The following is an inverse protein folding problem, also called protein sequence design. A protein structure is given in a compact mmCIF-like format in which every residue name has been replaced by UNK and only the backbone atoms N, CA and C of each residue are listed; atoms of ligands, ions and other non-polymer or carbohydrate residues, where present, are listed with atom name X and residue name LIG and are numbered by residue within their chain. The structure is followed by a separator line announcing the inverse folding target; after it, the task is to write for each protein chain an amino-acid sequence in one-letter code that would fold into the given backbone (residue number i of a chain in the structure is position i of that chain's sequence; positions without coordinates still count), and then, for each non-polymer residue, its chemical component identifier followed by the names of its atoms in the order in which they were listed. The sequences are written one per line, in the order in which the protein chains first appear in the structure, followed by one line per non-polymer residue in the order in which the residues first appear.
data_IF_173034764986
#
_entry.id   IF_173034764986
#
_cell.length_a   1.000
_cell.length_b   1.000
_cell.length_c   1.000
_cell.angle_alpha   90.00
_cell.angle_beta   90.00
_cell.angle_gamma   90.00
#
_symmetry.space_group_name_H-M   'P 1'
#
loop_
_entity.id
_entity.type
_entity.pdbx_description
1 polymer ?
#
# COMPACT_ATOMS: atom_id res chain seq x y z
N UNK A 1 16.00 16.56 -22.19
CA UNK A 1 14.94 15.61 -22.06
C UNK A 1 14.40 15.42 -20.81
N UNK A 2 12.71 15.59 -20.53
CA UNK A 2 12.16 15.80 -19.13
C UNK A 2 11.90 14.52 -18.78
N UNK A 3 12.57 13.25 -18.00
CA UNK A 3 12.70 11.77 -17.23
C UNK A 3 11.33 11.92 -16.34
N UNK A 4 12.14 12.61 -15.35
CA UNK A 4 10.85 12.98 -14.35
C UNK A 4 9.91 12.95 -14.64
N UNK A 5 9.31 13.93 -15.08
CA UNK A 5 8.13 14.35 -15.38
C UNK A 5 7.04 13.51 -16.85
N UNK A 6 8.03 12.67 -17.31
CA UNK A 6 7.81 11.51 -17.76
C UNK A 6 7.05 10.33 -16.64
N UNK A 7 7.85 10.08 -15.85
CA UNK A 7 7.40 9.13 -14.88
C UNK A 7 6.47 9.32 -13.75
N UNK A 8 5.95 10.73 -13.74
CA UNK A 8 5.24 11.74 -12.47
C UNK A 8 4.13 11.68 -13.35
N UNK A 9 3.85 11.61 -14.44
CA UNK A 9 2.51 11.55 -15.38
C UNK A 9 2.13 9.94 -15.33
N UNK A 10 2.63 8.91 -14.67
CA UNK A 10 2.38 7.46 -14.86
C UNK A 10 1.62 7.53 -12.89
N UNK A 11 0.45 7.17 -12.61
CA UNK A 11 0.45 6.93 -11.69
C UNK A 11 1.17 5.67 -10.86
N UNK A 12 1.87 6.10 -9.58
CA UNK A 12 2.68 4.77 -9.36
C UNK A 12 4.48 4.79 -10.03
N UNK A 13 3.94 5.79 -11.28
CA UNK A 13 5.56 5.62 -11.90
C UNK A 13 7.20 5.50 -11.69
N UNK A 14 7.27 6.02 -9.85
CA UNK A 14 8.31 6.34 -9.13
C UNK A 14 8.24 5.02 -9.23
N UNK A 15 8.13 3.80 -8.46
CA UNK A 15 8.07 2.73 -8.29
C UNK A 15 8.13 1.83 -8.92
N UNK A 16 7.03 1.74 -10.04
CA UNK A 16 6.84 0.91 -11.20
C UNK A 16 8.14 0.69 -12.48
N UNK A 17 8.62 2.05 -13.17
CA UNK A 17 9.78 2.13 -13.71
C UNK A 17 10.52 1.49 -13.22
N UNK A 18 11.58 1.71 -12.24
CA UNK A 18 12.28 1.73 -11.49
C UNK A 18 12.20 -0.66 -11.44
N UNK A 19 10.97 -0.47 -10.90
CA UNK A 19 10.56 -2.10 -10.89
C UNK A 19 10.91 -2.95 -12.20
N UNK A 20 10.34 -1.81 -13.61
CA UNK A 20 10.34 -2.55 -14.57
C UNK A 20 11.77 -2.92 -15.01
N UNK A 21 12.81 -2.37 -15.00
CA UNK A 21 14.09 -1.60 -15.29
C UNK A 21 14.30 -2.61 -14.88
N UNK A 22 14.41 -2.93 -13.27
CA UNK A 22 14.92 -4.27 -12.60
C UNK A 22 14.63 -5.32 -13.27
N UNK A 23 13.04 -5.81 -13.39
CA UNK A 23 13.01 -7.00 -14.16
C UNK A 23 14.00 -7.46 -15.58
N UNK A 24 13.87 -5.95 -16.59
CA UNK A 24 14.45 -6.37 -17.76
C UNK A 24 15.82 -6.64 -16.98
N UNK A 25 17.16 -6.03 -16.80
CA UNK A 25 18.03 -6.80 -16.02
C UNK A 25 18.25 -8.29 -15.28
N UNK A 26 17.18 -8.49 -14.56
CA UNK A 26 17.16 -9.39 -14.39
C UNK A 26 17.00 -10.49 -15.43
N UNK A 27 15.80 -10.86 -16.32
CA UNK A 27 15.45 -11.12 -17.23
C UNK A 27 16.77 -10.99 -18.35
N UNK A 28 16.89 -10.39 -18.87
CA UNK A 28 18.41 -10.46 -19.88
C UNK A 28 19.64 -10.32 -19.25
N UNK A 29 19.82 -10.38 -18.58
CA UNK A 29 21.41 -10.51 -17.65
C UNK A 29 21.10 -10.67 -15.97
N UNK A 30 20.39 -11.30 -15.61
CA UNK A 30 20.10 -12.33 -14.35
C UNK A 30 21.86 -12.27 -13.46
N UNK A 31 22.58 -12.47 -14.05
CA UNK A 31 24.16 -12.47 -13.50
C UNK A 31 25.11 -11.40 -13.44
N UNK A 32 24.07 -9.77 -13.78
CA UNK A 32 24.87 -8.97 -13.77
C UNK A 32 25.48 -8.23 -12.72
N UNK A 33 24.84 -8.59 -11.38
CA UNK A 33 25.07 -7.98 -10.12
C UNK A 33 26.37 -8.61 -9.51
N UNK A 34 26.14 -10.14 -9.89
CA UNK A 34 27.62 -10.92 -9.16
C UNK A 34 28.68 -10.25 -10.35
N UNK A 35 28.33 -10.25 -11.68
CA UNK A 35 29.32 -10.51 -12.51
C UNK A 35 30.24 -8.81 -12.23
N UNK A 36 29.70 -7.68 -11.82
CA UNK A 36 29.76 -6.47 -11.90
C UNK A 36 30.62 -6.34 -10.38
N UNK A 37 29.97 -6.66 -9.21
CA UNK A 37 30.42 -6.53 -8.02
C UNK A 37 30.34 -5.68 -7.28
N UNK A 38 30.81 -5.22 -6.51
CA UNK A 38 30.80 -3.41 -5.33
C UNK A 38 29.64 -3.13 -5.21
N UNK A 39 29.68 -1.39 -5.96
CA UNK A 39 28.42 -0.82 -5.61
C UNK A 39 26.80 -1.62 -6.41
N UNK A 40 27.33 -1.67 -7.46
CA UNK A 40 26.27 -2.04 -8.67
C UNK A 40 25.35 -3.77 -8.13
N UNK A 41 26.38 -4.36 -7.42
CA UNK A 41 25.86 -5.70 -7.05
C UNK A 41 24.84 -5.34 -5.60
N UNK A 42 25.89 -4.27 -4.89
CA UNK A 42 25.13 -3.52 -3.70
C UNK A 42 23.45 -3.08 -3.98
N UNK A 43 23.88 -2.25 -4.99
CA UNK A 43 22.64 -1.64 -5.52
C UNK A 43 21.03 -2.71 -5.62
N UNK A 44 21.80 -3.40 -6.64
CA UNK A 44 21.00 -4.40 -7.36
C UNK A 44 20.34 -5.77 -6.32
N UNK A 45 20.88 -6.18 -5.14
CA UNK A 45 21.19 -6.91 -4.17
C UNK A 45 20.11 -6.52 -3.29
N UNK A 46 20.13 -4.97 -2.95
CA UNK A 46 20.58 -3.98 -1.95
C UNK A 46 18.85 -3.70 -1.05
N UNK A 47 17.76 -4.81 -1.85
CA UNK A 47 16.20 -4.54 -1.31
C UNK A 47 15.98 -4.21 -0.12
N UNK A 48 16.21 -5.04 0.63
CA UNK A 48 16.33 -5.12 2.48
C UNK A 48 16.87 -3.67 2.97
N UNK A 49 18.25 -3.37 3.12
CA UNK A 49 19.15 -2.07 3.39
C UNK A 49 17.99 -0.91 3.00
N UNK A 50 17.93 -0.99 1.75
CA UNK A 50 17.40 0.40 1.07
C UNK A 50 16.06 0.60 1.96
N UNK A 51 15.43 -0.66 1.90
CA UNK A 51 13.94 -0.40 2.07
C UNK A 51 13.60 0.00 3.88
N UNK A 52 14.69 -0.89 4.39
CA UNK A 52 14.98 -0.19 6.39
C UNK A 52 15.21 1.12 6.19
N UNK A 53 15.97 2.15 5.24
CA UNK A 53 16.43 3.02 5.46
C UNK A 53 15.10 4.02 5.27
N UNK A 54 14.38 3.44 4.53
CA UNK A 54 12.85 3.83 3.57
C UNK A 54 12.07 4.12 4.98
N UNK A 55 11.87 3.20 5.49
CA UNK A 55 11.13 3.05 7.05
C UNK A 55 11.83 3.56 8.04
N UNK A 56 13.06 3.76 7.84
CA UNK A 56 13.31 4.66 9.04
C UNK A 56 12.83 6.33 8.85
N UNK A 57 12.95 6.76 7.29
CA UNK A 57 13.05 8.30 6.93
C UNK A 57 11.26 8.29 6.70
N UNK A 58 10.81 7.13 6.54
CA UNK A 58 9.28 7.23 6.50
C UNK A 58 8.77 7.47 8.86
N UNK A 59 9.20 6.60 9.63
CA UNK A 59 9.40 6.88 10.28
C UNK A 59 8.97 8.63 11.39
N UNK A 60 10.26 9.12 11.12
CA UNK A 60 10.85 10.50 10.85
C UNK A 60 9.80 11.41 10.01
N UNK A 61 9.29 11.43 9.07
CA UNK A 61 8.19 12.29 8.74
C UNK A 61 6.99 12.36 9.53
N UNK A 62 6.66 11.47 9.89
CA UNK A 62 5.61 11.49 11.31
C UNK A 62 5.42 12.85 12.37
N UNK A 63 4.59 13.28 12.55
CA UNK A 63 4.73 14.00 13.51
C UNK A 63 3.41 14.08 14.70
N UNK A 64 3.68 13.91 16.28
CA UNK A 64 2.88 13.33 16.96
C UNK A 64 1.21 14.42 16.95
N UNK A 65 1.25 16.06 16.46
CA UNK A 65 0.12 16.61 16.52
C UNK A 65 -1.01 16.25 16.21
N UNK A 66 -1.36 15.12 15.75
CA UNK A 66 -2.49 14.75 15.48
C UNK A 66 -4.26 15.27 16.50
N UNK A 67 -4.67 15.65 15.96
CA UNK A 67 -5.85 16.23 16.76
C UNK A 67 -6.76 14.71 16.84
N UNK A 68 -7.18 15.14 18.41
CA UNK A 68 -8.01 13.79 18.66
C UNK A 68 -9.44 13.08 17.38
N UNK A 69 -9.95 14.12 16.63
CA UNK A 69 -10.84 13.61 15.44
C UNK A 69 -9.97 12.92 14.73
N UNK A 70 -8.62 13.84 14.14
CA UNK A 70 -8.21 13.29 13.24
C UNK A 70 -7.52 11.99 13.46
N UNK A 71 -7.38 11.24 14.84
CA UNK A 71 -6.73 9.93 15.19
C UNK A 71 -8.19 8.84 15.16
N UNK A 72 -9.53 9.20 15.79
CA UNK A 72 -10.86 8.62 15.10
C UNK A 72 -11.15 8.29 13.84
N UNK A 73 -11.01 9.68 12.70
CA UNK A 73 -11.31 9.00 11.54
C UNK A 73 -10.52 8.11 11.04
N UNK A 74 -9.10 8.60 10.82
CA UNK A 74 -7.85 7.62 10.43
C UNK A 74 -8.05 6.31 10.98
N UNK A 75 -8.07 5.91 12.18
CA UNK A 75 -7.91 4.60 12.68
C UNK A 75 -9.24 3.83 12.67
N UNK A 76 -10.31 4.44 12.34
CA UNK A 76 -11.48 3.46 11.92
C UNK A 76 -11.37 2.95 10.77
N UNK A 77 -10.49 4.20 9.53
CA UNK A 77 -10.17 3.53 8.51
C UNK A 77 -9.28 2.35 8.32
N UNK A 78 -8.50 2.51 9.28
CA UNK A 78 -6.81 1.71 9.21
C UNK A 78 -7.38 0.27 10.04
N UNK A 79 -8.28 0.14 11.07
CA UNK A 79 -8.64 -0.66 11.59
C UNK A 79 -9.96 -1.63 10.74
N UNK A 80 -10.58 -1.23 9.85
CA UNK A 80 -11.52 -1.67 8.77
C UNK A 80 -11.13 -2.18 8.12
N UNK A 81 -9.98 -1.79 7.13
CA UNK A 81 -9.02 -1.95 6.50
C UNK A 81 -8.33 -3.14 6.69
N UNK A 82 -7.37 -3.13 8.02
CA UNK A 82 -6.76 -4.39 8.08
C UNK A 82 -7.45 -5.57 8.52
N UNK A 83 -8.39 -5.05 9.48
CA UNK A 83 -9.96 -6.19 9.23
C UNK A 83 -10.02 -6.53 8.52
N UNK A 84 -10.97 -6.08 7.37
CA UNK A 84 -11.15 -6.28 5.87
C UNK A 84 -10.20 -8.08 5.41
N UNK A 85 -8.69 -7.29 5.48
CA UNK A 85 -8.06 -8.41 5.30
C UNK A 85 -8.07 -9.48 6.09
N UNK A 86 -7.74 -9.32 6.83
CA UNK A 86 -7.78 -10.27 8.01
C UNK A 86 -9.02 -11.04 7.61
N UNK A 87 -9.91 -10.54 7.52
CA UNK A 87 -11.72 -11.67 7.31
C UNK A 87 -10.93 -12.36 5.88
N UNK A 88 -10.53 -11.75 5.10
CA UNK A 88 -10.45 -12.39 3.56
C UNK A 88 -9.19 -13.45 3.46
N UNK A 89 -7.92 -13.36 4.58
CA UNK A 89 -7.18 -14.08 4.83
C UNK A 89 -7.54 -15.49 5.81
N UNK A 90 -8.68 -15.28 6.64
CA UNK A 90 -9.22 -16.54 7.53
C UNK A 90 -10.40 -17.32 6.06
N UNK A 91 -11.11 -16.47 5.33
CA UNK A 91 -12.17 -16.51 4.63
C UNK A 91 -11.55 -17.78 3.53
N UNK A 92 -10.20 -17.37 3.04
CA UNK A 92 -9.16 -17.89 1.83
C UNK A 92 -7.99 -18.99 2.09
N UNK A 93 -7.59 -18.86 3.48
CA UNK A 93 -6.43 -19.64 3.80
C UNK A 93 -6.61 -20.90 4.30
N UNK A 94 -7.89 -21.58 4.14
CA UNK A 94 -8.19 -22.58 4.03
C UNK A 94 -8.27 -23.55 2.84
N UNK A 95 -8.36 -22.74 1.88
CA UNK A 95 -8.79 -23.45 0.37
C UNK A 95 -7.47 -22.76 -0.52
N UNK A 96 -6.72 -21.81 -0.44
CA UNK A 96 -5.50 -21.01 -0.89
C UNK A 96 -4.62 -21.70 -0.86
N UNK A 97 -3.91 -22.72 -1.92
CA UNK A 97 -2.19 -22.99 -1.26
C UNK A 97 -1.65 -22.14 -0.72
N UNK A 98 -0.32 -22.66 -0.15
CA UNK A 98 0.63 -21.63 0.44
C UNK A 98 1.47 -20.72 -0.44
N UNK A 99 1.90 -21.43 -2.03
CA UNK A 99 2.34 -21.02 -3.25
C UNK A 99 1.21 -20.70 -4.21
N UNK A 100 -0.06 -20.32 -4.17
CA UNK A 100 -0.90 -19.61 -4.52
C UNK A 100 -1.41 -20.90 -5.80
N UNK A 101 -2.20 -20.21 -6.23
CA UNK A 101 -2.77 -20.79 -7.21
C UNK A 101 -1.68 -20.93 -8.53
N UNK A 102 -1.59 -21.98 -9.23
CA UNK A 102 0.12 -22.28 -9.73
C UNK A 102 -0.47 -22.12 -11.13
N UNK A 103 -1.57 -22.25 -12.28
CA UNK A 103 -1.96 -21.82 -13.19
C UNK A 103 -3.25 -21.54 -13.58
N UNK A 104 -3.74 -21.27 -14.81
CA UNK A 104 -5.00 -20.51 -15.24
C UNK A 104 -5.05 -19.44 -14.93
N UNK A 105 -6.40 -18.69 -15.50
CA UNK A 105 -6.76 -17.31 -15.24
C UNK A 105 -6.11 -16.04 -14.06
N UNK A 106 -6.09 -17.21 -12.45
CA UNK A 106 -6.06 -17.03 -11.28
C UNK A 106 -4.82 -17.05 -10.86
N UNK A 107 -3.62 -17.57 -11.67
CA UNK A 107 -2.60 -17.49 -11.49
C UNK A 107 -1.61 -16.77 -10.87
N UNK A 108 -0.87 -17.35 -9.42
CA UNK A 108 -0.38 -16.33 -8.65
C UNK A 108 -0.96 -15.56 -7.06
N UNK A 109 -2.13 -15.73 -7.80
CA UNK A 109 -3.37 -15.32 -6.51
C UNK A 109 -2.71 -16.07 -5.25
N UNK A 110 -2.53 -16.04 -4.27
CA UNK A 110 -1.81 -16.40 -2.86
C UNK A 110 -2.26 -15.85 -2.06
N UNK A 111 -2.68 -16.20 -0.63
CA UNK A 111 -3.42 -15.56 0.56
C UNK A 111 -1.97 -14.14 0.80
N UNK A 112 -0.76 -14.20 0.52
CA UNK A 112 0.23 -13.52 0.97
C UNK A 112 -0.25 -12.16 0.19
N UNK A 113 -0.55 -12.58 -1.78
CA UNK A 113 -0.71 -11.51 -2.83
C UNK A 113 -2.17 -10.95 -1.80
N UNK A 114 -2.94 -11.79 -1.89
CA UNK A 114 -4.52 -10.69 -1.45
C UNK A 114 -4.36 -9.92 0.04
N UNK A 115 -3.38 -10.48 1.11
CA UNK A 115 -3.86 -9.34 2.01
C UNK A 115 -3.01 -8.50 1.73
N UNK A 116 -1.15 -8.62 1.36
CA UNK A 116 -0.87 -7.40 0.62
C UNK A 116 -0.84 -6.42 0.26
N UNK A 117 -2.05 -6.77 -1.05
CA UNK A 117 -2.82 -5.68 -1.53
C UNK A 117 -4.26 -5.52 -1.37
N UNK A 118 -4.32 -5.94 0.29
CA UNK A 118 -5.70 -5.30 0.63
C UNK A 118 -5.67 -4.88 2.01
N UNK A 119 -4.40 -4.65 2.88
CA UNK A 119 -3.95 -3.78 4.21
C UNK A 119 -3.29 -3.03 4.26
N UNK A 120 -2.91 -2.01 2.89
CA UNK A 120 -2.43 -1.13 2.99
C UNK A 120 -3.19 -0.19 2.25
N UNK A 121 -3.01 1.27 2.83
CA UNK A 121 -3.75 2.24 1.67
C UNK A 121 -2.26 3.23 0.98
N UNK A 122 -3.06 3.16 -0.25
CA UNK A 122 -1.89 4.38 -0.68
C UNK A 122 -1.90 5.67 0.01
N UNK A 123 -1.64 5.87 1.04
CA UNK A 123 -1.98 7.11 1.43
C UNK A 123 -1.54 9.14 1.22
N UNK A 124 -0.79 8.56 0.17
CA UNK A 124 -0.24 9.75 -0.76
C UNK A 124 -1.82 10.26 -1.38
N UNK A 125 -1.93 8.97 -2.09
CA UNK A 125 -3.32 9.28 -3.10
C UNK A 125 -4.18 9.93 -2.09
N UNK A 126 -4.42 8.94 -1.09
CA UNK A 126 -5.53 9.59 -0.58
C UNK A 126 -5.52 10.45 -0.14
N UNK A 127 -4.46 11.31 0.62
CA UNK A 127 -4.30 12.68 1.28
C UNK A 127 -4.12 13.41 0.16
N UNK A 128 -4.29 13.62 -1.01
CA UNK A 128 -4.01 14.32 -2.75
C UNK A 128 -6.35 14.66 -2.75
N UNK A 129 -6.71 13.29 -2.95
CA UNK A 129 -8.24 12.74 -2.87
C UNK A 129 -8.67 14.01 -1.93
N UNK A 130 -8.16 13.74 -0.32
CA UNK A 130 -8.92 14.08 0.64
C UNK A 130 -8.82 15.51 0.47
N UNK A 131 -7.90 16.40 0.15
CA UNK A 131 -6.92 17.60 -0.17
C UNK A 131 -8.22 18.45 -1.06
N UNK A 132 -8.63 17.39 -1.91
CA UNK A 132 -9.73 17.77 -2.87
C UNK A 132 -11.00 18.04 -2.37
N UNK A 133 -11.75 16.80 -2.05
CA UNK A 133 -12.58 16.51 -1.49
C UNK A 133 -13.08 15.99 -0.14
N UNK A 134 -12.22 16.08 0.80
CA UNK A 134 -12.71 15.78 1.88
C UNK A 134 -12.34 17.32 2.95
N UNK A 135 -12.46 17.16 4.25
CA UNK A 135 -11.85 17.81 5.09
C UNK A 135 -10.80 18.31 5.66
N UNK A 136 -10.48 19.07 6.33
CA UNK A 136 -8.89 19.14 7.00
C UNK A 136 -8.54 18.35 7.62
N UNK A 137 -9.45 17.41 8.56
CA UNK A 137 -8.99 16.45 9.55
C UNK A 137 -8.91 15.35 8.67
N UNK A 138 -9.40 15.11 7.96
CA UNK A 138 -9.28 13.81 6.88
C UNK A 138 -8.28 13.96 5.79
N UNK A 139 -7.84 15.11 5.50
CA UNK A 139 -6.86 14.99 5.11
C UNK A 139 -5.68 14.97 5.55
N UNK A 140 -5.32 15.63 6.94
CA UNK A 140 -4.41 15.20 8.12
C UNK A 140 -4.44 13.75 8.37
N UNK A 141 -5.62 13.01 8.11
CA UNK A 141 -5.63 11.29 8.41
C UNK A 141 -4.54 10.69 8.03
N UNK A 142 -3.83 11.08 6.99
CA UNK A 142 -2.65 10.17 6.22
C UNK A 142 -1.57 9.49 7.12
N UNK A 143 -1.38 10.14 8.39
CA UNK A 143 -0.43 10.37 9.23
C UNK A 143 -0.24 8.87 9.93
N UNK A 144 -1.61 8.15 10.29
CA UNK A 144 -1.90 6.99 10.35
C UNK A 144 -1.79 5.71 9.53
N UNK A 145 -2.47 6.17 8.57
CA UNK A 145 -2.65 5.13 7.05
C UNK A 145 -0.68 4.82 6.76
N UNK A 146 0.34 6.06 7.35
CA UNK A 146 1.67 5.32 6.93
C UNK A 146 2.01 4.62 7.75
N UNK A 147 1.21 4.17 9.31
CA UNK A 147 1.62 2.94 9.99
C UNK A 147 1.34 1.36 9.27
N UNK A 148 0.40 1.66 8.33
CA UNK A 148 -0.22 0.58 7.25
C UNK A 148 0.92 0.21 6.74
N UNK A 149 1.74 1.20 6.42
CA UNK A 149 3.04 1.11 5.37
C UNK A 149 3.91 -0.11 5.97
N UNK A 150 3.70 -1.22 5.42
CA UNK A 150 4.93 -2.07 5.55
C UNK A 150 4.65 -3.77 5.65
N UNK A 151 5.56 -4.51 6.09
CA UNK A 151 5.35 -5.96 6.33
C UNK A 151 4.88 -6.06 7.65
N UNK A 152 4.71 -5.41 8.77
CA UNK A 152 3.72 -5.34 9.76
C UNK A 152 2.35 -5.73 9.73
N UNK A 153 1.72 -5.06 9.31
CA UNK A 153 0.52 -5.21 9.27
C UNK A 153 -0.33 -6.65 8.89
N UNK A 154 0.71 -7.36 7.28
CA UNK A 154 0.73 -7.95 6.81
C UNK A 154 1.24 -9.44 7.41
N UNK A 155 2.37 -9.52 8.59
CA UNK A 155 2.79 -9.92 9.49
C UNK A 155 1.51 -10.12 10.94
N UNK A 156 0.75 -8.96 11.25
CA UNK A 156 -0.31 -9.36 11.79
C UNK A 156 -1.81 -10.15 11.28
N UNK A 157 -2.02 -10.29 10.22
CA UNK A 157 -2.99 -10.47 9.46
C UNK A 157 -2.72 -11.87 9.20
N UNK A 158 -0.98 -12.26 8.53
CA UNK A 158 -1.12 -13.83 8.48
C UNK A 158 -0.81 -14.33 9.73
N UNK A 159 -0.35 -13.56 10.76
CA UNK A 159 0.03 -14.68 12.11
C UNK A 159 -1.36 -14.45 12.71
N UNK A 160 -2.43 -14.06 12.92
CA UNK A 160 -3.40 -14.22 13.67
C UNK A 160 -4.56 -14.89 12.56
N UNK A 161 -4.52 -15.08 11.44
CA UNK A 161 -5.22 -15.90 11.04
C UNK A 161 -4.87 -17.42 10.97
N UNK A 162 -3.64 -17.79 11.48
CA UNK A 162 -3.21 -18.89 11.56
C UNK A 162 -1.95 -19.51 10.40
N UNK A 163 -2.26 -18.53 9.21
CA UNK A 163 -2.06 -18.94 8.15
C UNK A 163 -0.07 -19.15 7.67
N UNK A 164 0.59 -18.36 8.93
CA UNK A 164 1.84 -18.56 9.34
C UNK A 164 2.42 -18.07 10.59
N UNK A 165 3.60 -18.23 11.42
CA UNK A 165 3.89 -18.42 12.11
C UNK A 165 5.45 -17.37 12.12
N UNK A 166 5.07 -16.35 13.01
CA UNK A 166 6.36 -15.55 13.16
C UNK A 166 7.01 -15.00 14.45
N UNK A 167 8.57 -15.71 14.63
CA UNK A 167 9.11 -15.46 15.71
C UNK A 167 8.82 -13.64 15.96
N UNK A 168 8.46 -13.53 17.75
CA UNK A 168 8.62 -12.18 18.25
C UNK A 168 9.82 -10.86 17.62
N UNK A 169 10.87 -11.61 17.70
CA UNK A 169 11.89 -10.76 17.41
C UNK A 169 11.87 -10.53 15.90
N UNK A 170 11.20 -11.01 14.62
CA UNK A 170 11.13 -10.85 13.50
C UNK A 170 10.54 -9.14 13.80
N UNK A 171 9.14 -9.57 14.16
CA UNK A 171 8.82 -8.25 14.47
C UNK A 171 9.14 -6.72 15.30
N UNK A 172 9.79 -7.15 15.96
CA UNK A 172 10.82 -5.93 16.63
C UNK A 172 11.64 -5.99 15.51
N UNK A 173 12.34 -6.54 15.04
CA UNK A 173 13.23 -5.96 14.34
C UNK A 173 12.55 -5.81 12.89
N UNK A 174 11.40 -5.65 12.17
CA UNK A 174 10.66 -4.65 11.15
C UNK A 174 9.89 -3.64 11.82
N UNK A 175 9.86 -3.91 12.79
CA UNK A 175 9.77 -1.80 13.43
C UNK A 175 10.91 -1.21 14.13
N UNK A 176 11.68 -1.52 14.28
CA UNK A 176 12.63 -1.12 15.30
C UNK A 176 12.97 0.41 14.00
N UNK A 177 13.53 0.02 12.96
CA UNK A 177 14.33 1.04 12.40
C UNK A 177 12.76 2.33 11.55
N UNK A 178 11.58 2.30 12.27
CA UNK A 178 10.41 3.13 11.60
C UNK A 178 10.42 4.11 13.38
N UNK A 179 10.72 3.13 14.39
CA UNK A 179 10.60 3.13 15.62
C UNK A 179 11.32 4.25 16.03
N UNK A 180 12.80 4.39 15.48
CA UNK A 180 14.10 5.07 16.16
C UNK A 180 13.88 6.10 15.09
N UNK A 181 13.50 5.95 13.86
CA UNK A 181 13.11 7.16 12.61
C UNK A 181 12.09 8.14 13.40
N UNK A 182 10.89 7.43 13.76
CA UNK A 182 9.54 8.24 14.80
C UNK A 182 10.41 8.85 15.75
N UNK A 183 11.07 8.29 16.64
CA UNK A 183 11.64 8.83 18.14
C UNK A 183 12.39 10.43 17.32
N UNK A 184 13.38 10.14 16.24
CA UNK A 184 13.90 11.07 16.15
C UNK A 184 13.22 12.28 15.21
N UNK A 185 12.61 11.89 14.51
CA UNK A 185 11.58 13.41 13.91
C UNK A 185 10.66 13.72 14.68
N UNK A 186 10.58 13.29 15.98
CA UNK A 186 9.99 14.16 16.85
C UNK A 186 10.75 14.48 17.96
N UNK A 187 12.24 14.44 17.81
CA UNK A 187 13.03 15.10 18.92
C UNK A 187 13.56 16.16 17.92
N UNK A 188 13.11 16.17 16.78
CA UNK A 188 14.35 17.26 16.00
C UNK A 188 13.51 17.71 14.95
N UNK A 189 12.70 18.84 14.30
CA UNK A 189 12.16 19.17 13.19
C UNK A 189 12.90 19.17 12.01
N UNK A 190 13.88 19.73 12.59
CA UNK A 190 15.43 19.41 10.96
C UNK A 190 15.29 18.55 10.53
N UNK A 191 15.27 17.37 11.66
CA UNK A 191 15.60 15.87 11.30
C UNK A 191 14.47 15.21 10.69
N UNK A 192 13.22 15.69 11.21
CA UNK A 192 12.36 15.16 10.31
C UNK A 192 12.39 15.83 8.78
N UNK A 193 12.56 17.27 8.64
CA UNK A 193 12.61 17.54 7.33
C UNK A 193 13.50 17.14 6.37
N UNK A 194 14.46 16.50 6.79
CA UNK A 194 16.13 16.28 6.11
C UNK A 194 15.42 14.92 5.53
N UNK A 195 15.16 13.56 6.68
CA UNK A 195 14.47 12.50 6.43
C UNK A 195 13.26 12.55 5.54
N UNK A 196 12.53 13.24 5.86
CA UNK A 196 11.13 13.13 5.24
C UNK A 196 11.09 13.65 3.56
N UNK A 197 11.88 14.17 3.33
CA UNK A 197 12.11 14.33 2.31
C UNK A 197 12.79 13.75 1.59
N UNK A 198 13.93 12.31 1.93
CA UNK A 198 14.23 11.27 1.82
C UNK A 198 13.34 9.85 1.23
N UNK A 199 11.85 10.03 1.53
CA UNK A 199 10.86 8.92 1.26
C UNK A 199 10.65 8.29 0.11
N UNK A 200 11.08 9.82 -0.33
CA UNK A 200 9.94 10.01 -2.45
C UNK A 200 11.28 9.21 -2.68
N UNK A 201 12.51 10.23 -2.41
CA UNK A 201 13.77 9.54 -3.64
C UNK A 201 14.53 8.50 -3.39
N UNK A 202 13.94 7.17 -2.33
CA UNK A 202 14.26 6.06 -2.10
C UNK A 202 13.54 5.38 -2.67
N UNK A 203 12.08 5.69 -3.01
CA UNK A 203 10.86 4.73 -3.86
C UNK A 203 12.05 4.21 -5.23
N UNK A 204 12.69 4.97 -6.13
CA UNK A 204 13.03 4.39 -7.25
C UNK A 204 14.36 3.51 -7.04
N UNK A 205 14.86 3.36 -5.99
CA UNK A 205 16.27 2.33 -5.44
C UNK A 205 15.97 0.94 -5.09
N UNK A 206 14.97 1.06 -4.34
CA UNK A 206 14.57 -0.22 -3.77
C UNK A 206 13.74 -0.92 -4.72
N UNK A 207 12.62 0.14 -5.64
CA UNK A 207 12.00 -0.34 -6.37
C UNK A 207 12.82 -0.99 -7.71
N UNK A 208 13.59 -0.61 -7.73
CA UNK A 208 14.74 -1.39 -8.69
C UNK A 208 15.43 -2.50 -8.22
N UNK A 209 15.88 -2.33 -6.76
CA UNK A 209 16.46 -3.54 -6.16
C UNK A 209 15.11 -5.05 -6.65
N UNK A 210 14.04 -4.58 -5.84
CA UNK A 210 13.04 -5.45 -5.89
C UNK A 210 12.78 -6.17 -7.37
N UNK A 211 12.44 -5.15 -8.49
CA UNK A 211 12.49 -5.65 -9.62
C UNK A 211 13.86 -6.64 -10.36
N UNK A 212 14.91 -6.52 -9.49
CA UNK A 212 15.88 -7.09 -10.42
C UNK A 212 15.66 -8.96 -9.42
N UNK A 213 14.43 -8.84 -8.76
CA UNK A 213 14.21 -10.30 -8.11
C UNK A 213 13.42 -11.18 -8.65
N UNK A 214 12.33 -10.35 -10.22
CA UNK A 214 11.45 -10.90 -10.85
C UNK A 214 11.75 -10.87 -12.45
N UNK A 215 11.19 -11.81 -12.31
CA UNK A 215 11.19 -12.20 -14.28
C UNK A 215 10.44 -11.78 -15.03
N UNK A 216 10.55 -11.11 -15.91
CA UNK A 216 9.43 -10.54 -17.22
C UNK A 216 8.07 -11.48 -17.28
N UNK A 217 8.56 -12.84 -17.92
CA UNK A 217 7.60 -13.73 -17.61
C UNK A 217 6.35 -13.65 -16.59
N UNK A 218 7.11 -13.83 -15.35
CA UNK A 218 5.94 -13.42 -14.16
C UNK A 218 4.93 -12.09 -14.41
N UNK A 219 5.31 -11.36 -14.90
CA UNK A 219 5.03 -9.92 -15.08
C UNK A 219 3.39 -10.21 -16.39
N UNK A 220 4.02 -10.90 -17.40
CA UNK A 220 3.11 -11.42 -18.01
C UNK A 220 1.83 -12.34 -17.60
N UNK A 221 2.43 -13.34 -16.85
CA UNK A 221 1.67 -14.29 -16.74
C UNK A 221 0.72 -14.01 -15.44
N UNK A 222 1.10 -13.06 -14.49
CA UNK A 222 0.21 -12.29 -13.52
C UNK A 222 -0.93 -11.12 -14.11
N UNK A 223 -0.42 -10.52 -14.61
CA UNK A 223 -0.49 -9.11 -15.14
C UNK A 223 -2.40 -9.25 -15.35
N UNK A 224 -2.78 -9.76 -15.88
CA UNK A 224 -4.12 -10.05 -16.31
C UNK A 224 -5.64 -10.00 -14.58
N UNK A 225 -4.03 -11.44 -13.86
CA UNK A 225 -5.13 -11.40 -12.13
C UNK A 225 -4.58 -10.18 -11.61
N UNK A 226 -3.60 -9.56 -11.68
CA UNK A 226 -3.56 -8.41 -11.24
C UNK A 226 -4.67 -7.45 -11.42
N UNK A 227 -4.55 -7.39 -12.46
CA UNK A 227 -5.68 -6.41 -12.73
C UNK A 227 -7.08 -6.39 -12.00
N UNK A 228 -7.32 -7.96 -12.48
CA UNK A 228 -8.62 -8.50 -11.74
C UNK A 228 -8.67 -8.41 -10.16
N UNK A 229 -7.07 -8.59 -9.04
CA UNK A 229 -6.68 -8.07 -7.77
C UNK A 229 -7.27 -6.75 -7.59
N UNK A 230 -6.49 -5.47 -8.24
CA UNK A 230 -6.90 -4.38 -8.07
C UNK A 230 -8.24 -4.06 -8.22
N UNK A 231 -9.20 -4.39 -8.89
CA UNK A 231 -10.69 -4.40 -8.80
C UNK A 231 -11.12 -4.96 -7.20
N UNK A 232 -11.08 -6.12 -7.55
CA UNK A 232 -11.46 -6.49 -5.99
C UNK A 232 -11.13 -6.10 -4.86
N UNK A 233 -9.69 -5.45 -4.57
CA UNK A 233 -9.30 -4.51 -3.44
C UNK A 233 -10.33 -3.69 -3.56
N UNK A 234 -10.53 -2.72 -4.66
CA UNK A 234 -11.44 -1.70 -4.08
C UNK A 234 -12.69 -2.42 -4.09
N UNK A 235 -13.17 -2.77 -4.32
CA UNK A 235 -14.34 -3.82 -3.76
C UNK A 235 -14.75 -4.00 -2.56
N UNK A 236 -13.70 -4.87 -2.17
CA UNK A 236 -13.39 -5.89 -0.82
C UNK A 236 -13.01 -4.82 0.45
N UNK A 237 -11.99 -4.05 0.01
CA UNK A 237 -11.85 -3.66 1.14
C UNK A 237 -12.66 -1.85 1.16
N UNK A 238 -13.36 -1.16 -0.11
CA UNK A 238 -13.93 -0.06 -0.14
C UNK A 238 -15.17 -0.09 0.25
N UNK A 239 -15.83 -1.04 0.11
CA UNK A 239 -17.38 -1.45 0.65
C UNK A 239 -17.20 -1.00 2.16
N UNK A 240 -16.62 -1.94 2.85
CA UNK A 240 -16.26 -1.97 4.46
C UNK A 240 -15.67 -0.36 4.87
N UNK A 241 -15.09 0.15 4.45
CA UNK A 241 -14.38 1.22 4.33
C UNK A 241 -15.44 2.68 4.10
N UNK A 242 -16.12 2.20 3.13
CA UNK A 242 -17.40 3.60 3.48
C UNK A 242 -18.43 3.44 3.99
N UNK A 243 -18.76 2.49 4.61
CA UNK A 243 -19.72 2.10 5.71
C UNK A 243 -18.93 3.08 7.04
N UNK A 244 -17.68 2.46 7.50
CA UNK A 244 -16.95 2.78 8.66
C UNK A 244 -17.16 3.87 8.56
N UNK A 245 -16.85 4.95 7.27
CA UNK A 245 -16.48 6.14 7.22
C UNK A 245 -17.23 6.80 7.26
N UNK A 246 -18.86 6.55 7.06
CA UNK A 246 -20.09 7.42 7.29
C UNK A 246 -20.31 7.02 9.06
N UNK A 247 -20.52 5.31 9.19
CA UNK A 247 -21.07 5.54 10.51
C UNK A 247 -20.41 5.41 11.78
N UNK A 248 -19.13 5.40 11.69
CA UNK A 248 -17.67 5.38 12.63
C UNK A 248 -17.18 6.34 12.48
N UNK A 249 -16.50 6.80 11.52
CA UNK A 249 -15.81 8.11 11.19
C UNK A 249 -16.63 9.86 11.12
N UNK A 250 -18.32 9.25 11.00
CA UNK A 250 -18.67 10.61 10.92
C UNK A 250 -18.50 11.31 9.34
N UNK A 251 -18.13 10.29 8.51
CA UNK A 251 -17.81 11.67 6.85
C UNK A 251 -19.06 10.78 6.45
N UNK A 252 -18.87 10.89 4.56
CA UNK A 252 -19.85 10.78 3.98
C UNK A 252 -20.00 9.73 3.09
N UNK A 253 -18.84 8.62 3.46
CA UNK A 253 -18.45 7.60 2.76
C UNK A 253 -17.27 8.38 1.66
N UNK A 254 -16.59 9.73 1.92
CA UNK A 254 -15.53 10.00 0.22
C UNK A 254 -14.06 9.38 0.65
N UNK A 255 -14.03 9.56 2.08
CA UNK A 255 -12.90 8.93 3.18
C UNK A 255 -12.27 7.51 2.38
N UNK A 256 -13.57 6.73 3.23
CA UNK A 256 -13.36 5.38 2.86
C UNK A 256 -13.37 4.85 1.24
N UNK A 257 -13.88 5.60 0.43
CA UNK A 257 -13.94 5.19 -1.19
C UNK A 257 -12.31 5.57 -1.54
N UNK A 258 -11.21 6.86 -0.66
CA UNK A 258 -10.12 7.24 -0.95
C UNK A 258 -9.19 6.04 -0.57
N UNK A 259 -9.46 5.67 0.62
CA UNK A 259 -8.31 4.39 1.47
C UNK A 259 -8.70 3.39 0.85
N UNK A 260 -9.51 2.69 0.08
CA UNK A 260 -9.97 1.81 -0.80
C UNK A 260 -8.62 1.08 -2.05
N UNK A 261 -7.10 2.01 -2.06
CA UNK A 261 -6.03 1.65 -3.08
C UNK A 261 -5.21 1.20 -2.07
N UNK A 262 -4.75 0.10 -3.37
CA UNK A 262 -2.94 -0.43 -2.83
C UNK A 262 -2.09 0.65 -2.19
N UNK A 263 -1.31 0.48 -1.75
CA UNK A 263 -0.03 0.66 -1.47
C UNK A 263 1.18 1.12 -1.93
N UNK A 264 2.04 1.73 -2.86
CA UNK A 264 3.01 1.41 -3.51
C UNK A 264 4.00 0.66 -2.70
N UNK A 265 4.14 1.14 -1.33
CA UNK A 265 4.91 -0.03 -0.55
C UNK A 265 4.85 -1.21 -0.53
N UNK A 266 3.56 -1.42 -0.61
CA UNK A 266 2.65 -3.03 -0.52
C UNK A 266 3.47 -4.30 -1.66
N UNK A 267 3.97 -3.30 -2.70
CA UNK A 267 4.85 -4.25 -3.55
C UNK A 267 6.03 -5.00 -3.17
N UNK A 268 6.66 -4.53 -2.02
CA UNK A 268 7.73 -4.63 -1.58
C UNK A 268 7.55 -6.28 0.05
N UNK A 269 6.20 -5.98 0.02
CA UNK A 269 5.35 -6.81 1.07
C UNK A 269 6.07 -8.34 0.92
N UNK A 270 5.75 -8.74 0.05
CA UNK A 270 5.75 -10.24 -0.14
C UNK A 270 7.34 -10.65 -0.12
N UNK A 271 8.26 -9.74 -0.74
CA UNK A 271 9.51 -10.37 -0.58
C UNK A 271 10.15 -10.32 0.91
N UNK A 272 9.99 -9.33 1.83
CA UNK A 272 9.84 -9.21 3.02
C UNK A 272 9.28 -10.43 3.53
N UNK A 273 8.01 -10.67 3.55
CA UNK A 273 7.57 -11.75 4.41
C UNK A 273 7.85 -13.16 4.09
N UNK A 274 7.94 -13.19 2.42
CA UNK A 274 9.39 -14.57 2.03
C UNK A 274 10.56 -14.73 2.75
N UNK A 275 11.04 -13.50 3.23
CA UNK A 275 12.60 -13.45 3.78
C UNK A 275 12.40 -13.69 5.46
N UNK A 276 11.75 -13.20 5.80
CA UNK A 276 10.96 -13.78 7.43
C UNK A 276 10.51 -15.24 7.73
N UNK A 277 9.50 -15.80 6.33
CA UNK A 277 9.45 -16.68 6.45
C UNK A 277 9.37 -18.10 4.74
N UNK A 278 10.47 -18.46 4.88
CA UNK A 278 10.83 -19.03 3.20
C UNK A 278 10.18 -19.78 2.46
N UNK A 279 8.64 -20.42 3.78
CA UNK A 279 7.66 -21.01 3.14
C UNK A 279 6.83 -20.41 1.95
N UNK A 280 7.17 -18.86 2.33
CA UNK A 280 6.39 -18.09 1.32
C UNK A 280 7.34 -17.75 0.06
N UNK A 281 8.03 -18.30 -0.32
CA UNK A 281 9.64 -17.63 -1.25
C UNK A 281 8.69 -18.33 -2.73
N UNK A 282 8.32 -19.27 -3.33
CA UNK A 282 7.40 -19.62 -3.79
C UNK A 282 6.87 -18.37 -4.38
N UNK A 283 5.92 -18.37 -3.53
CA UNK A 283 4.58 -17.40 -3.81
C UNK A 283 5.39 -16.02 -4.20
N UNK A 284 6.58 -15.30 -3.61
CA UNK A 284 6.52 -13.88 -3.32
C UNK A 284 6.53 -13.25 -5.05
N UNK A 285 7.63 -14.07 -6.00
CA UNK A 285 7.54 -13.28 -6.91
C UNK A 285 6.36 -12.91 -7.70
N UNK A 286 5.77 -14.04 -7.57
CA UNK A 286 4.10 -13.56 -8.29
C UNK A 286 2.69 -12.63 -7.27
N UNK A 287 3.13 -12.82 -6.35
CA UNK A 287 2.62 -11.74 -5.18
C UNK A 287 3.09 -10.29 -5.86
N UNK A 288 4.49 -10.41 -5.26
CA UNK A 288 4.80 -9.09 -5.80
C UNK A 288 4.20 -8.23 -7.49
N UNK A 289 4.11 -8.76 -7.91
CA UNK A 289 3.83 -8.80 -9.88
C UNK A 289 2.31 -8.52 -9.48
N UNK A 290 1.26 -9.56 -8.79
CA UNK A 290 0.01 -8.64 -8.34
C UNK A 290 -0.44 -7.82 -8.23
N UNK A 291 0.54 -7.48 -6.56
CA UNK A 291 0.36 -6.16 -5.96
C UNK A 291 0.88 -5.15 -6.57
N UNK A 292 1.63 -5.35 -7.58
CA UNK A 292 2.53 -4.01 -8.33
C UNK A 292 1.11 -3.70 -9.72
N UNK A 293 0.79 -4.54 -9.94
CA UNK A 293 -0.43 -4.19 -11.14
C UNK A 293 -1.79 -3.88 -10.29
N UNK A 294 -1.97 -4.25 -8.81
CA UNK A 294 -2.92 -3.50 -7.83
C UNK A 294 -3.06 -2.10 -7.91
N UNK A 295 -1.67 -1.72 -7.63
CA UNK A 295 -1.17 -0.58 -6.98
C UNK A 295 -1.75 0.26 -8.55
N UNK A 296 -1.12 0.09 -9.50
CA UNK A 296 -1.36 0.21 -10.71
C UNK A 296 -3.23 0.62 -10.69
N UNK A 297 -3.67 -0.12 -10.82
CA UNK A 297 -5.28 -0.31 -11.06
C UNK A 297 -5.79 0.71 -10.11
N UNK A 298 -5.73 0.68 -9.05
CA UNK A 298 -6.46 1.11 -7.40
C UNK A 298 -5.42 2.71 -7.69
N UNK A 299 -4.88 3.30 -8.26
CA UNK A 299 -4.41 5.04 -8.33
C UNK A 299 -5.24 5.28 -10.02
N UNK A 300 -5.44 4.77 -10.76
CA UNK A 300 -6.41 5.56 -11.60
C UNK A 300 -7.29 5.42 -11.48
N UNK A 301 -8.19 3.73 -10.85
CA UNK A 301 -9.76 3.71 -10.89
C UNK A 301 -9.97 4.70 -9.37
N UNK A 302 -9.16 4.30 -7.96
CA UNK A 302 -9.91 5.14 -6.74
C UNK A 302 -9.97 6.50 -6.97
N UNK A 303 -9.30 7.36 -7.84
CA UNK A 303 -9.33 8.96 -8.14
C UNK A 303 -10.70 9.36 -8.91
N UNK A 304 -11.17 8.58 -9.67
CA UNK A 304 -12.57 8.85 -10.51
C UNK A 304 -13.45 7.91 -10.02
N UNK A 305 -13.61 6.87 -9.12
CA UNK A 305 -14.27 6.69 -8.50
C UNK A 305 -15.22 7.68 -6.99
N UNK A 306 -13.46 7.64 -6.52
CA UNK A 306 -13.67 9.17 -5.42
C UNK A 306 -14.54 10.50 -5.69
N UNK A 307 -14.11 11.07 -7.11
CA UNK A 307 -14.64 11.95 -7.48
C UNK A 307 -16.27 11.79 -7.96
N UNK A 308 -16.65 10.58 -8.69
CA UNK A 308 -17.63 10.34 -8.46
C UNK A 308 -18.76 10.03 -7.50
N UNK A 309 -18.23 9.61 -6.30
CA UNK A 309 -18.43 9.37 -5.17
C UNK A 309 -19.03 10.59 -4.58
N UNK A 310 -18.04 11.92 -4.60
CA UNK A 310 -17.92 13.14 -4.07
C UNK A 310 -19.19 13.95 -4.69
N UNK A 311 -18.98 13.77 -6.12
CA UNK A 311 -19.95 14.43 -6.77
C UNK A 311 -21.64 13.75 -6.09
N UNK A 312 -21.97 12.69 -6.44
CA UNK A 312 -23.28 12.12 -6.18
C UNK A 312 -23.71 12.71 -4.37
N UNK A 313 -22.47 12.62 -3.66
CA UNK A 313 -23.10 12.67 -1.98
C UNK A 313 -23.43 14.28 -2.21
N UNK A 314 -22.65 15.24 -2.71
CA UNK A 314 -22.99 16.80 -2.77
C UNK A 314 -24.48 16.70 -3.60
N UNK A 315 -24.71 15.98 -4.44
CA UNK A 315 -26.10 16.12 -4.99
C UNK A 315 -27.18 15.97 -3.87
N UNK A 316 -26.76 14.64 -3.57
CA UNK A 316 -28.18 14.11 -2.18
C UNK A 316 -28.08 15.08 -0.95
N UNK A 317 -26.86 15.70 -0.67
CA UNK A 317 -27.02 16.57 0.04
C UNK A 317 -27.64 18.48 -0.29
N UNK A 318 -27.85 18.39 -1.23
CA UNK A 318 -28.46 19.42 -1.67
C UNK A 318 -29.92 19.25 -1.89
N UNK A 319 -30.27 18.23 -2.89
CA UNK A 319 -32.14 17.46 -2.61
C UNK A 319 -32.15 17.40 -1.76
N UNK A 320 -32.08 17.02 -0.21
CA UNK A 320 -32.57 17.24 1.02
C UNK A 320 -32.62 18.63 1.47
N UNK A 321 -31.28 18.91 1.66
CA UNK A 321 -31.91 20.69 1.77
C UNK A 321 -33.06 21.63 1.07
N UNK A 322 -33.12 20.84 -0.23
CA UNK A 322 -34.29 21.55 -0.79
C UNK A 322 -35.86 21.10 -0.34
N UNK A 323 -35.69 19.64 0.06
CA UNK A 323 -36.75 18.93 0.49
C UNK A 323 -37.43 19.64 1.72
N UNK A 324 -36.29 19.53 2.71
CA UNK A 324 -36.58 20.61 3.99
C UNK A 324 -37.17 21.76 3.90
N UNK A 325 -36.15 22.32 2.97
CA UNK A 325 -37.12 24.06 3.14
C UNK A 325 -38.49 23.81 2.33
N UNK A 326 -38.93 23.04 1.70
CA UNK A 326 -40.63 23.05 1.28
C UNK A 326 -40.98 22.10 2.33
N UNK A 327 -40.77 21.51 2.98
CA UNK A 327 -41.76 21.23 3.98
C UNK A 327 -42.27 22.83 4.99
N UNK A 328 -43.77 22.63 5.10
CA UNK A 328 -44.26 23.86 5.81
C UNK A 328 -44.34 23.56 7.64
N UNK A 329 -43.80 24.68 8.14
CA UNK A 329 -43.15 25.19 9.04
C UNK A 329 -44.70 24.88 9.60
N UNK A 330 -44.71 24.22 10.81
CA UNK A 330 -45.74 24.18 11.57
C UNK A 330 -46.30 25.22 12.38
#
# INVERSE_FOLDING_TARGET
MQIKKAIDRVPGGLMLAPLFLGALCNTFAPGAGKYLGSFTNGLITGTVPILAVWFFCMGASIELKATGTMLKKSGVLVVTKIATAWLVAMAVGAFLPLNGVEAGLFAGISTLALVAAMDMTNGGLYAALMNQYGTKEESGAFVLMSLESGPLMTMVVLGTAGIASFEPQLFVGAVLPFLVGFMLGNLDPDLRKMFGGAVQTLIPFFAFALGNTIKLQVIVETGFAGIFLGFVVIIVTGIPLILADKFLGGGDGTAGVAASSTAGAAVATPILIAQMVPEFAPAAPAATALVATSVIVTSVAVPIITALWAKQVKKGKVGQAVIIAKQPVP
#
